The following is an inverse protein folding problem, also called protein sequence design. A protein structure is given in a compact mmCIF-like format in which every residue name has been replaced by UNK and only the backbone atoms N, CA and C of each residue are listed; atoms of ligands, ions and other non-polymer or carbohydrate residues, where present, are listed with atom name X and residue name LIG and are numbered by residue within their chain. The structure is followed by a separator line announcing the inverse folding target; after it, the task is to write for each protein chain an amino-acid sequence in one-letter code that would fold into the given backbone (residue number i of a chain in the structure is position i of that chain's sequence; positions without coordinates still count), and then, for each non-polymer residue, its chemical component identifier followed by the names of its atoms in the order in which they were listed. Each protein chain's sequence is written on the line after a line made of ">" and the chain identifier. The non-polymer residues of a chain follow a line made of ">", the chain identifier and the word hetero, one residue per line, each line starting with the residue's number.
data_IF_874794284922
#
_entry.id   IF_874794284922
#
_cell.length_a   1.000
_cell.length_b   1.000
_cell.length_c   1.000
_cell.angle_alpha   90.00
_cell.angle_beta   90.00
_cell.angle_gamma   90.00
#
_symmetry.space_group_name_H-M   'P 1'
#
loop_
_entity.id
_entity.type
_entity.pdbx_description
1 polymer ?
#
# COMPACT_ATOMS: atom_id res chain seq x y z
N UNK A 1 -16.56 12.58 -31.96
CA UNK A 1 -16.11 12.74 -31.02
C UNK A 1 -17.00 12.37 -29.87
N UNK A 2 -16.69 11.06 -29.05
CA UNK A 2 -17.43 11.26 -27.20
C UNK A 2 -16.29 12.47 -26.20
N UNK A 3 -16.87 13.17 -26.10
CA UNK A 3 -16.31 13.89 -24.79
C UNK A 3 -16.32 12.57 -23.57
N UNK A 4 -14.82 12.87 -23.14
CA UNK A 4 -14.02 12.10 -21.92
C UNK A 4 -14.95 12.26 -20.89
N UNK A 5 -15.50 10.88 -20.57
CA UNK A 5 -16.29 10.80 -19.43
C UNK A 5 -15.82 11.31 -18.14
N UNK A 6 -16.35 12.44 -17.23
CA UNK A 6 -15.57 13.00 -16.01
C UNK A 6 -16.60 12.80 -15.23
N UNK A 7 -16.02 12.03 -13.52
CA UNK A 7 -17.00 12.67 -12.53
C UNK A 7 -16.65 10.60 -12.62
N UNK A 8 -17.70 10.53 -11.40
CA UNK A 8 -17.38 9.12 -10.35
C UNK A 8 -17.91 8.17 -11.23
N UNK A 9 -18.77 8.43 -12.47
CA UNK A 9 -19.15 6.89 -13.62
C UNK A 9 -17.70 7.03 -14.46
N UNK A 10 -16.53 7.43 -14.26
CA UNK A 10 -15.66 6.99 -15.27
C UNK A 10 -15.27 5.46 -15.27
N UNK A 11 -15.83 4.44 -16.09
CA UNK A 11 -15.29 3.10 -16.17
C UNK A 11 -13.93 2.69 -15.94
N UNK A 12 -13.76 2.09 -14.59
CA UNK A 12 -12.31 0.46 -14.87
C UNK A 12 -11.24 0.76 -16.29
N UNK A 13 -10.47 0.76 -16.04
CA UNK A 13 -9.72 0.25 -17.21
C UNK A 13 -9.93 -1.17 -17.48
N UNK A 14 -9.92 -1.71 -15.67
CA UNK A 14 -10.45 -3.39 -15.84
C UNK A 14 -11.04 -3.78 -15.26
N UNK A 15 -11.83 -3.52 -16.18
CA UNK A 15 -13.43 -3.76 -15.52
C UNK A 15 -13.87 -4.96 -15.90
N UNK A 16 -13.24 -5.73 -17.01
CA UNK A 16 -13.50 -7.35 -17.67
C UNK A 16 -12.43 -7.83 -17.60
N UNK A 17 -11.26 -7.24 -16.94
CA UNK A 17 -10.27 -8.37 -16.63
C UNK A 17 -10.26 -9.38 -15.28
N UNK A 18 -9.59 -10.42 -15.33
CA UNK A 18 -9.98 -11.50 -14.56
C UNK A 18 -9.65 -10.86 -12.63
N UNK A 19 -10.13 -11.52 -11.85
CA UNK A 19 -9.92 -11.55 -10.79
C UNK A 19 -8.79 -12.81 -10.03
N UNK A 20 -8.33 -12.19 -8.66
CA UNK A 20 -7.93 -13.55 -8.26
C UNK A 20 -6.76 -13.27 -7.75
N UNK A 21 -6.12 -14.50 -7.00
CA UNK A 21 -4.97 -14.24 -6.46
C UNK A 21 -3.70 -14.09 -7.74
N UNK A 22 -4.09 -15.20 -8.63
CA UNK A 22 -2.94 -15.13 -9.68
C UNK A 22 -3.16 -13.94 -10.30
N UNK A 23 -4.55 -13.80 -11.23
CA UNK A 23 -4.27 -12.16 -11.50
C UNK A 23 -3.17 -11.18 -10.27
N UNK A 24 -3.69 -11.11 -9.51
CA UNK A 24 -2.73 -10.17 -7.98
C UNK A 24 -1.54 -10.62 -8.58
N UNK A 25 -0.87 -11.91 -8.47
CA UNK A 25 0.73 -11.68 -8.46
C UNK A 25 1.21 -11.44 -9.83
N UNK A 26 0.15 -11.83 -11.24
CA UNK A 26 0.92 -11.06 -12.53
C UNK A 26 1.05 -10.06 -11.89
N UNK A 27 0.32 -9.15 -11.88
CA UNK A 27 0.37 -7.69 -11.58
C UNK A 27 1.24 -7.30 -10.87
N UNK A 28 1.75 -7.85 -9.41
CA UNK A 28 2.44 -7.21 -8.82
C UNK A 28 4.14 -7.24 -9.46
N UNK A 29 3.97 -9.17 -10.21
CA UNK A 29 5.49 -8.99 -10.74
C UNK A 29 5.57 -8.08 -11.81
N UNK A 30 4.65 -7.63 -12.56
CA UNK A 30 5.05 -6.86 -13.57
C UNK A 30 5.28 -5.68 -13.04
N UNK A 31 4.54 -5.06 -11.81
CA UNK A 31 5.00 -3.82 -11.61
C UNK A 31 6.43 -3.39 -10.66
N UNK A 32 6.99 -4.85 -10.29
CA UNK A 32 8.05 -4.93 -10.06
C UNK A 32 9.46 -4.72 -10.59
N UNK A 33 9.08 -5.01 -11.97
CA UNK A 33 9.76 -5.47 -13.21
C UNK A 33 9.80 -4.62 -14.11
N UNK A 34 9.13 -3.90 -14.73
CA UNK A 34 8.23 -2.74 -15.79
C UNK A 34 9.24 -1.40 -15.30
N UNK A 35 9.79 -1.06 -16.66
CA UNK A 35 10.10 0.53 -16.20
C UNK A 35 8.67 1.41 -16.55
N UNK A 36 8.76 2.36 -15.88
CA UNK A 36 7.93 2.83 -15.89
C UNK A 36 7.83 4.58 -17.01
N UNK A 37 9.10 4.86 -17.26
CA UNK A 37 9.90 5.36 -18.65
C UNK A 37 10.34 5.14 -19.10
N UNK A 38 9.82 3.63 -19.97
CA UNK A 38 10.02 3.05 -21.09
C UNK A 38 9.25 4.05 -22.15
N UNK A 39 9.55 4.39 -23.16
CA UNK A 39 9.22 5.63 -24.33
C UNK A 39 8.00 5.00 -24.57
N UNK A 40 7.42 3.91 -24.98
CA UNK A 40 6.15 3.13 -24.84
C UNK A 40 6.17 2.04 -23.74
N UNK A 41 5.20 2.40 -22.55
CA UNK A 41 4.85 1.94 -21.37
C UNK A 41 4.28 0.94 -22.01
N UNK A 42 3.39 0.97 -22.96
CA UNK A 42 2.15 -0.14 -23.40
C UNK A 42 3.45 -1.82 -23.82
N UNK A 43 4.37 -1.12 -24.70
CA UNK A 43 4.98 -2.41 -24.72
C UNK A 43 5.69 -2.56 -24.10
N UNK A 44 6.24 -2.19 -22.90
CA UNK A 44 7.07 -2.44 -22.37
C UNK A 44 6.24 -2.85 -21.26
N UNK A 45 4.93 -3.08 -20.83
CA UNK A 45 4.23 -3.86 -19.81
C UNK A 45 3.36 -5.10 -20.45
N UNK A 46 3.38 -5.08 -21.92
CA UNK A 46 3.04 -6.28 -22.71
C UNK A 46 4.00 -7.23 -22.45
N UNK A 47 5.69 -6.96 -22.58
CA UNK A 47 6.77 -7.68 -22.53
C UNK A 47 7.11 -8.17 -21.38
N UNK A 48 6.89 -7.67 -20.13
CA UNK A 48 7.19 -7.70 -18.75
C UNK A 48 5.94 -8.88 -19.03
N UNK A 49 4.92 -8.94 -18.82
CA UNK A 49 3.30 -9.44 -18.39
C UNK A 49 3.72 -11.29 -19.54
N UNK A 50 3.99 -10.89 -20.92
CA UNK A 50 4.43 -12.22 -21.11
C UNK A 50 5.55 -12.66 -20.65
N UNK A 51 6.72 -12.33 -20.37
CA UNK A 51 7.55 -13.01 -19.56
C UNK A 51 7.12 -13.62 -18.31
N UNK A 52 6.04 -12.91 -17.23
CA UNK A 52 5.50 -13.26 -16.11
C UNK A 52 4.48 -14.39 -16.15
N UNK A 53 3.79 -14.10 -17.23
CA UNK A 53 2.51 -15.37 -17.65
C UNK A 53 3.02 -16.29 -17.94
N UNK A 54 4.40 -16.99 -17.82
CA UNK A 54 4.57 -18.24 -17.31
C UNK A 54 4.61 -18.89 -16.70
N UNK A 55 4.61 -17.77 -15.55
CA UNK A 55 4.60 -18.32 -14.08
C UNK A 55 2.92 -18.43 -13.58
N UNK A 56 2.37 -17.40 -13.71
CA UNK A 56 1.16 -17.09 -13.45
C UNK A 56 0.26 -16.49 -14.61
N UNK A 57 -0.69 -17.55 -15.34
CA UNK A 57 -1.13 -18.03 -16.64
C UNK A 57 -2.57 -17.41 -16.54
N UNK A 58 -2.95 -16.30 -16.85
CA UNK A 58 -4.28 -15.04 -16.82
C UNK A 58 -4.94 -15.27 -18.32
N UNK A 59 -5.86 -15.64 -18.31
CA UNK A 59 -6.98 -15.41 -19.01
C UNK A 59 -7.40 -13.61 -19.51
N UNK A 60 -6.29 -13.30 -20.07
CA UNK A 60 -6.51 -11.81 -20.64
C UNK A 60 -5.17 -11.97 -21.72
N UNK A 61 -5.01 -11.26 -22.83
CA UNK A 61 -4.09 -11.02 -23.79
C UNK A 61 -2.83 -10.19 -22.92
N UNK A 62 -1.48 -10.30 -23.30
CA UNK A 62 -0.55 -9.34 -23.04
C UNK A 62 -1.01 -8.16 -23.44
N UNK A 63 -1.51 -7.85 -24.49
CA UNK A 63 -1.78 -6.43 -25.16
C UNK A 63 -3.21 -5.23 -24.59
N UNK A 64 -3.67 -6.61 -24.19
CA UNK A 64 -4.79 -6.34 -23.45
C UNK A 64 -5.38 -5.56 -22.11
N UNK A 65 -4.43 -5.91 -21.17
CA UNK A 65 -3.88 -6.01 -19.88
C UNK A 65 -2.92 -4.61 -19.70
N UNK A 66 -1.81 -4.77 -20.48
CA UNK A 66 -0.90 -3.70 -20.94
C UNK A 66 -1.55 -2.07 -20.92
N UNK A 67 -2.84 -2.81 -21.43
CA UNK A 67 -3.12 -1.32 -22.29
C UNK A 67 -4.11 -0.81 -20.99
N UNK A 68 -4.80 -1.77 -20.04
CA UNK A 68 -5.45 -1.58 -18.92
C UNK A 68 -4.78 -0.94 -17.63
N UNK A 69 -3.31 -1.37 -17.74
CA UNK A 69 -2.39 -1.10 -16.79
C UNK A 69 -1.75 0.31 -16.89
N UNK A 70 -1.70 0.93 -18.72
CA UNK A 70 -0.80 1.85 -18.54
C UNK A 70 -1.35 3.31 -17.81
N UNK A 71 -3.03 3.54 -17.72
CA UNK A 71 -3.83 4.51 -16.80
C UNK A 71 -3.78 4.51 -15.54
N UNK A 72 -3.06 3.19 -14.64
CA UNK A 72 -2.67 4.04 -13.34
C UNK A 72 -1.41 4.44 -13.77
N UNK A 73 -0.53 4.36 -14.38
CA UNK A 73 1.06 4.75 -13.78
C UNK A 73 0.69 6.56 -14.27
N UNK A 74 -0.39 6.97 -15.27
CA UNK A 74 -0.84 8.57 -14.89
C UNK A 74 -1.66 8.91 -13.70
N UNK A 75 -2.13 8.14 -13.53
CA UNK A 75 -2.93 8.93 -12.19
C UNK A 75 -2.42 9.51 -10.83
N UNK A 76 -2.81 10.33 -10.62
CA UNK A 76 -2.29 11.04 -9.28
C UNK A 76 -2.36 10.28 -8.40
N UNK A 77 -0.90 10.42 -7.35
CA UNK A 77 -0.69 9.39 -6.41
C UNK A 77 -1.28 10.67 -4.89
N UNK A 78 -2.10 11.33 -5.32
CA UNK A 78 -2.92 11.98 -3.96
C UNK A 78 -1.16 12.80 -3.74
N UNK A 79 -1.71 13.77 -1.94
CA UNK A 79 -0.99 14.48 -1.75
C UNK A 79 -0.09 14.10 -0.65
N UNK A 80 0.18 12.69 -0.52
CA UNK A 80 1.82 12.11 0.08
C UNK A 80 2.44 12.33 -0.91
N UNK A 81 2.13 11.97 -2.20
CA UNK A 81 3.68 12.03 -3.34
C UNK A 81 3.35 13.51 -4.63
N UNK A 82 2.73 14.71 -3.25
CA UNK A 82 2.55 15.72 -4.21
C UNK A 82 1.77 16.09 -5.22
N UNK A 83 0.80 15.23 -5.61
CA UNK A 83 0.20 14.71 -7.36
C UNK A 83 0.91 14.13 -7.88
N UNK A 84 2.39 13.89 -8.02
CA UNK A 84 2.69 13.07 -8.97
C UNK A 84 2.36 12.21 -8.78
N UNK A 85 2.66 11.14 -10.29
CA UNK A 85 2.14 9.86 -11.18
C UNK A 85 3.41 9.12 -10.66
N UNK A 86 3.29 7.69 -11.05
CA UNK A 86 4.47 6.84 -10.94
C UNK A 86 5.49 7.02 -12.30
N UNK A 87 4.89 7.61 -13.58
CA UNK A 87 5.83 7.82 -14.50
C UNK A 87 6.53 9.22 -14.21
N UNK A 88 6.61 10.29 -12.43
CA UNK A 88 7.04 11.34 -12.31
C UNK A 88 8.25 10.70 -11.74
N UNK A 89 8.14 9.62 -10.98
CA UNK A 89 9.14 8.48 -10.17
C UNK A 89 10.14 7.50 -10.84
N UNK A 90 11.18 8.00 -10.98
CA UNK A 90 12.22 7.06 -11.71
C UNK A 90 12.78 5.82 -10.78
N UNK A 91 13.35 5.01 -11.41
CA UNK A 91 13.84 3.95 -10.60
C UNK A 91 14.60 4.14 -9.82
N UNK A 92 15.62 5.50 -9.49
CA UNK A 92 16.29 5.67 -8.76
C UNK A 92 15.78 6.63 -7.31
N UNK A 93 14.42 6.73 -7.43
CA UNK A 93 14.13 6.87 -6.46
C UNK A 93 12.84 6.11 -6.07
N UNK A 94 12.54 4.65 -6.56
CA UNK A 94 11.99 3.81 -6.31
C UNK A 94 12.65 2.72 -5.65
N UNK A 95 12.31 2.29 -4.23
CA UNK A 95 12.81 0.67 -3.77
C UNK A 95 11.83 -0.40 -4.34
N UNK A 96 12.05 -0.96 -5.68
CA UNK A 96 10.67 -2.26 -5.37
C UNK A 96 11.05 -3.76 -4.69
N UNK A 97 10.27 -4.24 -4.51
CA UNK A 97 9.99 -5.08 -3.76
C UNK A 97 11.50 -5.10 -2.57
N UNK A 98 11.01 -4.48 -1.22
CA UNK A 98 11.97 -4.40 -0.18
C UNK A 98 11.52 -5.95 0.58
N UNK A 99 12.18 -6.97 0.85
CA UNK A 99 12.19 -7.88 0.95
C UNK A 99 12.61 -7.43 2.90
N UNK A 100 11.90 -8.29 3.87
CA UNK A 100 12.59 -8.26 5.24
C UNK A 100 12.76 -9.13 6.32
N UNK A 101 13.66 -9.21 7.14
CA UNK A 101 13.18 -10.03 8.01
C UNK A 101 13.76 -9.28 9.24
N UNK A 102 13.02 -9.31 10.28
CA UNK A 102 12.83 -8.73 11.43
C UNK A 102 12.52 -9.14 12.42
N UNK A 103 13.80 -9.07 14.06
CA UNK A 103 13.25 -10.57 15.03
C UNK A 103 12.21 -9.31 16.14
N UNK A 104 11.43 -9.97 15.95
CA UNK A 104 10.34 -9.78 17.11
C UNK A 104 10.46 -10.06 18.56
N UNK A 105 9.97 -9.32 19.96
CA UNK A 105 10.53 -9.21 21.06
C UNK A 105 10.42 -10.84 21.76
N UNK A 106 11.23 -11.17 21.74
CA UNK A 106 11.80 -12.88 22.64
C UNK A 106 11.91 -13.70 21.89
N UNK A 107 12.85 -13.28 20.08
CA UNK A 107 13.19 -13.79 19.63
C UNK A 107 12.46 -15.65 19.37
N UNK A 108 13.46 -16.50 19.27
CA UNK A 108 13.24 -17.74 18.99
C UNK A 108 13.37 -18.54 20.31
N UNK A 109 13.97 -18.02 21.34
CA UNK A 109 13.79 -18.25 22.99
C UNK A 109 12.96 -18.03 23.28
N UNK A 110 12.33 -19.19 24.48
CA UNK A 110 11.46 -18.86 25.71
C UNK A 110 12.08 -17.55 26.36
N UNK A 111 12.08 -16.51 26.75
CA UNK A 111 13.21 -15.54 26.89
C UNK A 111 11.60 -14.80 28.24
N UNK A 112 12.09 -14.76 28.92
CA UNK A 112 11.28 -13.95 30.78
C UNK A 112 10.51 -12.39 29.49
N UNK A 113 10.61 -12.37 28.40
CA UNK A 113 10.40 -11.35 27.91
C UNK A 113 8.81 -11.08 27.71
N UNK A 114 7.74 -10.38 27.88
CA UNK A 114 6.40 -10.52 28.14
C UNK A 114 5.80 -10.59 26.71
N UNK A 115 4.94 -11.71 26.92
CA UNK A 115 4.38 -11.73 25.01
C UNK A 115 3.65 -10.77 24.49
N UNK A 116 4.09 -9.98 23.39
CA UNK A 116 3.27 -9.19 22.92
C UNK A 116 2.12 -9.68 21.92
N UNK A 117 1.22 -9.62 21.79
CA UNK A 117 -0.09 -9.61 21.14
C UNK A 117 -0.74 -8.55 20.32
N UNK A 118 -1.56 -9.19 19.34
CA UNK A 118 -1.73 -8.06 18.43
C UNK A 118 -2.64 -7.24 18.94
N UNK A 119 -3.44 -7.74 20.28
CA UNK A 119 -4.18 -6.60 21.05
C UNK A 119 -3.38 -5.80 21.56
N UNK A 120 -2.12 -5.45 22.23
CA UNK A 120 -1.16 -4.82 22.55
C UNK A 120 -1.13 -3.08 21.55
N UNK A 121 -1.71 -3.66 20.45
CA UNK A 121 -1.68 -2.87 19.48
C UNK A 121 -2.73 -1.04 19.54
N UNK A 122 -3.48 -2.22 20.07
CA UNK A 122 -5.32 -1.42 20.17
C UNK A 122 -4.68 -0.49 21.01
N UNK A 123 -4.33 -0.18 22.48
CA UNK A 123 -4.26 1.06 23.27
C UNK A 123 -3.31 1.81 22.32
N UNK A 124 -2.30 1.88 21.32
CA UNK A 124 -0.95 2.64 20.75
C UNK A 124 -2.02 3.19 19.56
N UNK A 125 -2.97 2.63 19.10
CA UNK A 125 -4.01 3.74 17.91
C UNK A 125 -4.83 4.10 18.99
N UNK A 126 -5.57 3.79 19.67
CA UNK A 126 -6.44 4.94 20.56
C UNK A 126 -5.70 6.32 21.10
N UNK A 127 -4.24 6.05 21.43
CA UNK A 127 -3.56 7.04 21.99
C UNK A 127 -3.00 8.14 20.73
N UNK A 128 -2.79 7.57 19.90
CA UNK A 128 -2.20 8.30 18.82
C UNK A 128 -3.04 8.88 17.38
N UNK A 129 -4.17 7.67 17.26
CA UNK A 129 -5.49 8.21 16.02
C UNK A 129 -5.85 9.38 16.59
N UNK A 130 -6.37 10.11 15.97
CA UNK A 130 -7.89 10.94 15.82
C UNK A 130 -8.41 10.22 15.75
N UNK A 131 -9.83 10.68 16.58
CA UNK A 131 -11.14 10.23 16.06
C UNK A 131 -11.78 10.03 14.85
N UNK A 132 -11.16 10.95 14.06
CA UNK A 132 -11.58 10.93 12.59
C UNK A 132 -10.99 10.20 11.55
N UNK A 133 -9.81 9.81 12.37
CA UNK A 133 -8.78 8.51 11.38
C UNK A 133 -9.91 7.85 10.14
N UNK A 134 -10.01 7.70 9.66
CA UNK A 134 -10.77 6.63 8.62
C UNK A 134 -9.99 4.79 9.11
N UNK A 135 -9.30 4.99 9.51
CA UNK A 135 -9.00 3.86 10.31
C UNK A 135 -8.67 3.19 11.62
N UNK A 136 -9.05 4.69 12.43
CA UNK A 136 -9.27 4.50 14.16
C UNK A 136 -9.93 3.04 14.46
N UNK A 137 -11.07 2.98 13.67
CA UNK A 137 -11.94 1.79 14.27
C UNK A 137 -11.39 0.40 14.59
N UNK A 138 -9.72 0.30 13.34
CA UNK A 138 -9.44 -0.91 13.61
C UNK A 138 -8.53 -1.29 14.79
N UNK A 139 -8.63 -0.33 15.92
CA UNK A 139 -8.23 -0.56 16.99
C UNK A 139 -9.05 -1.31 17.87
N UNK A 140 -10.83 -1.75 17.51
CA UNK A 140 -11.40 -2.31 18.05
C UNK A 140 -11.57 -3.88 17.52
N UNK A 141 -11.29 -4.07 16.29
CA UNK A 141 -11.13 -5.08 15.26
C UNK A 141 -10.39 -5.69 16.27
N UNK A 142 -8.80 -5.10 16.60
CA UNK A 142 -7.27 -5.74 17.24
C UNK A 142 -7.88 -6.37 18.70
N UNK A 143 -9.22 -5.68 19.12
CA UNK A 143 -10.10 -6.61 20.69
C UNK A 143 -10.32 -7.72 20.38
N UNK A 144 -10.86 -8.09 18.99
CA UNK A 144 -11.46 -9.23 19.02
C UNK A 144 -10.43 -10.21 18.97
N UNK A 145 -11.14 -11.54 20.08
CA UNK A 145 -10.14 -12.62 20.69
C UNK A 145 -9.52 -13.20 19.49
N UNK A 146 -10.35 -13.43 18.44
CA UNK A 146 -10.09 -14.25 16.93
C UNK A 146 -8.31 -13.57 16.34
N UNK A 147 -8.45 -12.00 16.33
CA UNK A 147 -7.33 -11.75 15.92
C UNK A 147 -6.44 -11.24 17.17
N UNK A 148 -6.66 -11.01 18.23
CA UNK A 148 -6.25 -10.01 18.94
C UNK A 148 -5.28 -11.05 20.03
N UNK A 149 -5.58 -12.21 20.25
CA UNK A 149 -4.97 -13.61 20.77
C UNK A 149 -3.90 -13.61 20.03
N UNK A 150 -3.63 -13.22 18.61
CA UNK A 150 -2.46 -13.92 18.53
C UNK A 150 -1.04 -13.57 18.75
N UNK A 151 -0.24 -13.81 18.99
CA UNK A 151 1.42 -13.06 19.30
C UNK A 151 2.31 -13.02 18.56
N UNK A 152 3.02 -12.34 18.34
CA UNK A 152 4.09 -11.59 17.84
C UNK A 152 5.22 -12.17 18.70
N UNK A 153 5.99 -12.84 17.82
CA UNK A 153 7.27 -13.58 18.34
C UNK A 153 8.00 -13.98 17.03
N UNK A 154 9.24 -14.17 17.21
CA UNK A 154 9.94 -15.31 16.55
C UNK A 154 10.36 -13.66 15.46
N UNK A 155 10.21 -14.14 14.05
CA UNK A 155 10.50 -13.05 12.98
C UNK A 155 9.56 -12.73 12.69
N UNK A 156 9.41 -11.47 11.79
CA UNK A 156 8.33 -10.59 11.30
C UNK A 156 9.21 -10.90 9.48
N UNK A 157 8.44 -11.61 8.81
CA UNK A 157 9.38 -11.61 7.10
C UNK A 157 7.99 -11.37 6.37
N UNK A 158 8.81 -10.75 4.85
CA UNK A 158 7.75 -10.30 4.38
C UNK A 158 8.21 -9.36 3.54
N UNK A 159 7.64 -9.07 2.15
CA UNK A 159 8.22 -7.93 1.33
C UNK A 159 7.20 -7.25 0.89
N UNK A 160 7.81 -5.68 0.88
CA UNK A 160 7.23 -4.16 0.50
C UNK A 160 6.88 -4.23 -0.75
N UNK A 161 5.84 -3.71 -1.48
CA UNK A 161 6.00 -4.18 -3.11
C UNK A 161 6.81 -2.86 -3.57
N UNK A 162 6.22 -1.45 -2.94
CA UNK A 162 7.35 -0.54 -3.35
C UNK A 162 7.50 0.69 -2.30
N UNK A 163 8.73 1.70 -2.10
CA UNK A 163 9.29 2.35 -1.35
C UNK A 163 9.26 3.44 -2.58
N UNK A 164 8.66 4.48 -2.50
CA UNK A 164 8.66 5.79 -3.23
C UNK A 164 9.25 6.93 -2.41
N UNK A 165 10.86 7.61 -3.09
CA UNK A 165 11.29 8.73 -2.23
C UNK A 165 10.77 10.00 -2.89
N UNK A 166 10.00 10.54 -2.25
CA UNK A 166 9.29 11.62 -2.45
C UNK A 166 9.73 12.75 -2.27
N UNK A 167 10.21 14.39 -3.28
CA UNK A 167 10.89 15.51 -2.49
C UNK A 167 10.04 16.16 -1.71
N UNK A 168 10.07 16.39 -0.93
CA UNK A 168 9.87 17.20 0.09
C UNK A 168 10.47 18.93 0.91
N UNK A 169 10.78 19.44 0.35
CA UNK A 169 11.66 21.11 0.55
C UNK A 169 12.43 20.50 0.16
N UNK A 170 13.49 21.04 1.07
CA UNK A 170 14.90 20.41 0.64
C UNK A 170 15.41 18.87 0.86
N UNK A 171 14.50 18.35 0.93
CA UNK A 171 15.05 17.10 1.46
C UNK A 171 13.58 15.86 1.46
N UNK A 172 13.43 14.68 1.56
CA UNK A 172 12.97 13.80 0.94
C UNK A 172 12.17 12.87 2.42
N UNK A 173 10.28 12.47 1.80
CA UNK A 173 9.65 11.64 2.43
C UNK A 173 10.36 10.34 1.89
N UNK A 174 10.00 9.57 2.33
CA UNK A 174 9.51 7.66 1.88
C UNK A 174 8.15 7.35 2.30
N UNK A 175 7.69 7.11 1.47
CA UNK A 175 5.98 6.70 1.03
C UNK A 175 6.51 4.56 1.05
N UNK A 176 5.74 4.24 1.74
CA UNK A 176 5.45 2.78 1.51
C UNK A 176 4.72 2.58 0.32
N UNK A 177 4.28 1.47 -0.63
CA UNK A 177 3.03 1.56 -2.12
C UNK A 177 3.00 0.28 -1.48
N UNK A 178 1.50 -0.58 -1.84
CA UNK A 178 0.92 -1.41 -1.77
C UNK A 178 0.15 -2.10 -2.68
N UNK A 179 0.38 -2.92 -3.79
CA UNK A 179 -0.59 -2.95 -4.96
C UNK A 179 -1.95 -3.62 -4.79
N UNK A 180 -2.96 -3.19 -5.12
CA UNK A 180 -4.31 -4.15 -4.56
C UNK A 180 -5.32 -4.34 -6.09
N UNK A 181 -5.73 -5.73 -6.35
CA UNK A 181 -5.94 -5.75 -7.57
C UNK A 181 -7.42 -6.17 -7.10
N UNK A 182 -8.06 -5.97 -5.93
CA UNK A 182 -9.32 -6.11 -5.55
C UNK A 182 -10.40 -5.50 -6.04
N UNK A 183 -11.67 -6.16 -6.37
CA UNK A 183 -12.69 -6.03 -7.05
C UNK A 183 -13.95 -5.14 -6.36
N UNK A 184 -13.69 -4.20 -5.80
CA UNK A 184 -14.33 -3.29 -4.54
C UNK A 184 -16.08 -3.00 -5.52
N UNK A 185 -16.32 -3.18 -6.87
CA UNK A 185 -18.04 -3.06 -7.06
C UNK A 185 -18.36 -3.80 -7.20
N UNK A 186 -19.91 -3.54 -7.22
CA UNK A 186 -20.70 -5.04 -7.69
C UNK A 186 -20.75 -5.69 -8.64
N UNK A 187 -20.53 -7.42 -8.58
CA UNK A 187 -20.16 -7.78 -9.40
C UNK A 187 -21.22 -7.92 -11.08
N UNK A 188 -22.47 -7.51 -10.75
CA UNK A 188 -23.68 -7.58 -11.44
C UNK A 188 -23.30 -6.09 -12.21
N UNK A 189 -22.52 -5.16 -12.13
CA UNK A 189 -22.50 -3.82 -12.63
C UNK A 189 -21.05 -3.71 -12.87
N UNK A 190 -21.07 -2.61 -14.65
CA UNK A 190 -19.74 -2.47 -14.96
C UNK A 190 -18.90 -1.91 -13.58
N UNK A 191 -17.69 -2.08 -13.53
CA UNK A 191 -17.10 -1.30 -12.89
C UNK A 191 -16.29 -0.26 -12.91
N UNK A 192 -16.78 0.49 -11.81
CA UNK A 192 -15.97 2.55 -12.76
C UNK A 192 -15.14 2.74 -11.15
N UNK A 193 -14.58 4.30 -11.62
CA UNK A 193 -13.99 4.79 -10.40
C UNK A 193 -14.92 4.97 -9.41
N UNK A 194 -15.85 4.92 -9.28
CA UNK A 194 -16.90 5.30 -8.09
C UNK A 194 -16.48 4.25 -7.28
N UNK A 195 -16.51 2.96 -7.57
CA UNK A 195 -16.02 1.57 -6.44
C UNK A 195 -15.39 1.46 -6.12
N UNK A 196 -14.23 2.82 -6.09
CA UNK A 196 -12.90 3.06 -5.17
C UNK A 196 -12.61 4.42 -5.05
N UNK A 197 -13.81 5.04 -4.28
CA UNK A 197 -13.55 6.24 -3.51
C UNK A 197 -13.04 5.87 -2.39
N UNK A 198 -12.92 7.12 -1.74
CA UNK A 198 -12.11 6.88 -0.31
C UNK A 198 -12.73 6.38 0.63
N UNK A 199 -14.45 6.17 0.87
CA UNK A 199 -15.18 5.71 1.72
C UNK A 199 -14.49 4.06 1.95
N UNK A 200 -15.10 3.95 0.14
CA UNK A 200 -14.91 2.29 0.03
C UNK A 200 -13.83 1.28 0.00
N UNK A 201 -13.06 2.42 -0.17
CA UNK A 201 -11.38 1.74 -0.15
C UNK A 201 -11.03 1.57 1.62
N UNK A 202 -11.35 2.67 2.22
CA UNK A 202 -11.55 2.73 3.97
C UNK A 202 -11.98 1.49 4.48
N UNK A 203 -13.65 1.02 4.05
CA UNK A 203 -14.10 -0.16 4.58
C UNK A 203 -13.25 -1.44 4.12
N UNK A 204 -12.52 -1.60 2.56
CA UNK A 204 -12.25 -2.66 2.21
C UNK A 204 -10.91 -3.05 3.00
N UNK A 205 -10.05 -1.73 3.07
CA UNK A 205 -8.87 -1.78 4.37
C UNK A 205 -9.09 -2.25 5.49
N UNK A 206 -10.11 -1.62 6.10
CA UNK A 206 -10.70 -2.37 7.39
C UNK A 206 -11.36 -4.20 7.72
N UNK A 207 -11.83 -4.42 6.42
CA UNK A 207 -12.31 -5.39 5.98
C UNK A 207 -11.20 -6.72 5.91
N UNK A 208 -10.47 -6.40 5.53
CA UNK A 208 -8.78 -7.17 5.26
C UNK A 208 -7.78 -7.33 5.88
N UNK A 209 -8.11 -6.40 6.68
CA UNK A 209 -6.95 -6.46 8.31
C UNK A 209 -5.36 -5.57 7.49
N UNK A 210 -5.55 -4.80 6.35
CA UNK A 210 -5.00 -4.14 5.62
C UNK A 210 -4.07 -2.93 6.56
N UNK A 211 -4.77 -2.51 7.84
CA UNK A 211 -4.53 -1.66 8.61
C UNK A 211 -3.38 -1.70 9.31
N UNK A 212 -3.12 -3.44 9.56
CA UNK A 212 -2.25 -3.96 10.13
C UNK A 212 -0.49 -4.15 9.73
N UNK A 213 -0.98 -4.25 8.54
CA UNK A 213 0.00 -4.61 7.10
C UNK A 213 0.36 -2.85 7.12
N UNK A 214 -0.07 -2.29 6.69
CA UNK A 214 0.35 -0.46 7.21
C UNK A 214 0.77 -0.34 8.05
N UNK A 215 0.44 -0.73 8.87
CA UNK A 215 1.42 -0.34 10.53
C UNK A 215 2.90 -1.03 10.73
N UNK A 216 2.59 -2.11 10.25
CA UNK A 216 3.94 -3.28 10.30
C UNK A 216 5.12 -2.93 8.82
N UNK A 217 4.28 -2.50 7.75
CA UNK A 217 5.20 -2.14 6.81
C UNK A 217 5.87 -0.66 7.01
N UNK A 218 5.37 0.17 7.58
CA UNK A 218 5.63 1.23 8.33
C UNK A 218 6.74 1.35 9.31
N UNK A 219 6.43 0.27 10.17
CA UNK A 219 7.74 0.01 11.56
C UNK A 219 9.03 -0.58 10.70
N UNK A 220 8.82 -1.49 9.59
CA UNK A 220 9.97 -1.61 8.51
C UNK A 220 10.60 -0.64 8.42
N UNK A 221 9.85 -0.05 7.64
CA UNK A 221 10.60 1.10 6.54
C UNK A 221 11.41 1.84 7.94
N UNK A 222 10.39 2.35 9.62
CA UNK A 222 11.75 3.14 10.43
C UNK A 222 12.33 2.73 10.24
N UNK A 223 12.56 1.37 10.90
CA UNK A 223 13.93 0.77 11.37
C UNK A 223 15.18 0.53 10.24
N UNK A 224 14.25 0.46 8.80
CA UNK A 224 15.30 0.92 7.50
C UNK A 224 15.99 2.00 7.23
N UNK A 225 15.35 3.25 7.94
CA UNK A 225 15.79 4.54 7.33
C UNK A 225 16.17 4.80 8.36
N UNK A 226 16.00 4.08 9.94
CA UNK A 226 17.20 4.80 11.04
C UNK A 226 18.45 3.73 10.47
N UNK A 227 18.37 2.46 10.31
CA UNK A 227 19.72 2.20 9.85
C UNK A 227 20.58 2.93 9.16
N UNK A 228 19.76 3.44 7.99
CA UNK A 228 20.33 3.86 6.33
C UNK A 228 20.55 5.17 6.52
N UNK A 229 19.89 5.96 7.18
CA UNK A 229 20.12 7.40 7.21
C UNK A 229 20.95 7.97 8.18
N UNK A 230 21.84 9.12 8.42
CA UNK A 230 22.61 9.45 9.93
C UNK A 230 21.77 10.51 10.09
N UNK A 231 21.23 11.00 9.79
CA UNK A 231 20.29 12.16 10.01
C UNK A 231 18.54 11.95 10.30
N UNK A 232 18.08 10.54 10.20
CA UNK A 232 17.32 10.19 10.22
C UNK A 232 16.36 10.89 11.70
N UNK A 233 15.09 11.44 10.86
CA UNK A 233 14.29 12.05 11.78
C UNK A 233 12.77 11.25 11.00
N UNK A 234 11.94 10.63 12.11
CA UNK A 234 10.94 9.98 11.68
C UNK A 234 9.48 11.33 11.19
N UNK A 235 9.73 12.56 11.62
CA UNK A 235 8.70 13.45 11.41
C UNK A 235 9.10 13.99 10.16
N UNK A 236 10.05 13.91 9.76
CA UNK A 236 10.67 14.10 8.82
C UNK A 236 10.40 13.68 7.37
N UNK A 237 10.76 11.95 7.50
CA UNK A 237 11.20 11.21 6.59
C UNK A 237 10.19 9.45 5.92
N UNK A 238 8.85 9.88 7.64
CA UNK A 238 7.95 8.78 7.27
C UNK A 238 7.03 9.77 6.13
N UNK A 239 6.82 9.55 5.02
CA UNK A 239 5.74 9.89 4.46
C UNK A 239 4.26 9.10 4.18
N UNK A 240 4.14 8.39 4.83
CA UNK A 240 2.73 7.40 5.23
C UNK A 240 2.98 6.24 3.77
N UNK A 241 1.58 5.87 3.77
CA UNK A 241 1.08 4.81 2.83
C UNK A 241 0.56 4.90 2.02
N UNK A 242 0.54 4.35 0.55
CA UNK A 242 -0.35 4.41 -0.64
C UNK A 242 -1.14 2.69 -0.34
N UNK A 243 -2.37 2.78 -0.37
CA UNK A 243 -2.87 1.39 -0.85
C UNK A 243 -3.03 1.76 -2.23
N UNK A 244 -2.58 1.15 -3.79
CA UNK A 244 -3.05 1.76 -4.89
C UNK A 244 -3.71 0.26 -5.64
N UNK A 245 -5.30 0.68 -5.63
CA UNK A 245 -6.62 -0.33 -6.11
C UNK A 245 -6.51 0.02 -7.30
N UNK A 246 -5.60 -0.81 -8.00
CA UNK A 246 -5.22 -0.58 -9.54
C UNK A 246 -6.20 -0.47 -10.64
N UNK A 247 -7.20 -1.20 -10.17
CA UNK A 247 -8.91 -1.51 -10.73
C UNK A 247 -9.71 0.21 -10.80
N UNK A 248 -8.95 0.78 -9.73
CA UNK A 248 -9.80 2.26 -9.50
C UNK A 248 -9.08 3.13 -10.72
N UNK A 249 -7.59 3.11 -10.63
CA UNK A 249 -6.92 3.58 -11.12
C UNK A 249 -6.92 4.34 -12.61
N UNK A 250 -7.84 5.50 -13.35
CA UNK A 250 -8.31 5.84 -14.33
C UNK A 250 -7.33 6.23 -14.98
N UNK A 251 -6.22 7.15 -14.68
CA UNK A 251 -5.21 7.85 -15.43
C UNK A 251 -5.63 9.28 -15.25
N UNK A 252 -5.33 9.91 -15.95
CA UNK A 252 -5.64 11.74 -15.81
C UNK A 252 -7.24 11.88 -15.51
N UNK A 253 -8.29 11.00 -15.86
CA UNK A 253 -9.90 10.82 -15.84
C UNK A 253 -10.31 10.39 -14.15
N UNK A 254 -9.24 10.05 -13.49
CA UNK A 254 -9.55 9.80 -11.99
C UNK A 254 -10.25 11.09 -11.53
N UNK A 255 -11.51 10.71 -11.05
CA UNK A 255 -12.04 11.67 -9.85
C UNK A 255 -10.87 12.09 -8.57
N UNK A 256 -10.98 13.28 -8.37
CA UNK A 256 -10.22 13.46 -7.66
C UNK A 256 -11.68 14.20 -6.73
N UNK A 257 -11.76 13.86 -5.58
CA UNK A 257 -12.69 14.02 -4.12
C UNK A 257 -11.78 14.31 -3.22
N UNK A 258 -11.62 15.46 -2.34
CA UNK A 258 -11.65 16.09 -0.73
C UNK A 258 -9.50 15.90 -1.52
N UNK A 259 -9.08 15.91 -2.58
CA UNK A 259 -7.93 15.57 -2.79
C UNK A 259 -7.35 14.30 -2.87
N UNK A 260 -8.36 13.36 -2.70
CA UNK A 260 -8.03 12.31 -2.71
C UNK A 260 -8.33 11.53 -4.50
N UNK A 261 -7.35 10.86 -5.06
CA UNK A 261 -8.20 10.13 -6.59
C UNK A 261 -8.15 8.82 -6.12
N UNK A 262 -9.76 8.75 -6.67
CA UNK A 262 -10.10 6.88 -7.11
C UNK A 262 -9.21 6.25 -6.90
N UNK A 263 -9.10 5.06 -6.69
CA UNK A 263 -8.13 4.00 -6.67
C UNK A 263 -6.80 4.37 -6.19
N UNK A 264 -6.66 5.52 -4.85
CA UNK A 264 -5.77 5.92 -4.22
C UNK A 264 -5.64 6.16 -2.92
N UNK A 265 -5.69 5.14 -1.88
CA UNK A 265 -6.10 5.09 -0.57
C UNK A 265 -4.36 5.59 0.11
N UNK A 266 -4.86 6.70 0.42
CA UNK A 266 -3.29 7.16 0.99
C UNK A 266 -3.86 7.46 2.95
N UNK A 267 -2.48 7.01 3.24
CA UNK A 267 -3.36 7.01 4.79
C UNK A 267 -1.75 7.67 5.69
N UNK A 268 -1.65 8.81 6.12
CA UNK A 268 -0.35 9.10 7.39
C UNK A 268 -0.49 8.80 8.84
N UNK A 269 -0.21 7.54 9.19
CA UNK A 269 -0.20 7.45 10.33
C UNK A 269 0.98 8.02 11.08
N UNK A 270 0.40 8.84 12.50
CA UNK A 270 1.57 9.42 13.15
C UNK A 270 2.96 9.21 13.89
N UNK A 271 4.04 9.82 13.20
CA UNK A 271 5.11 9.57 13.56
C UNK A 271 5.89 8.50 14.65
N UNK A 272 5.01 9.19 15.74
CA UNK A 272 4.88 9.07 17.34
C UNK A 272 4.16 7.43 17.31
N UNK A 273 3.19 7.19 16.60
CA UNK A 273 2.21 5.86 16.63
C UNK A 273 3.52 4.99 15.88
N UNK A 274 4.02 5.18 14.92
CA UNK A 274 5.44 4.22 14.06
C UNK A 274 6.50 4.19 15.45
N UNK A 275 7.05 5.05 15.94
CA UNK A 275 7.99 4.61 16.91
C UNK A 275 7.58 3.97 17.92
N UNK A 276 6.40 4.24 18.89
CA UNK A 276 5.97 3.34 19.78
C UNK A 276 5.62 1.92 19.06
N UNK A 277 5.07 1.49 18.40
CA UNK A 277 4.83 0.52 17.64
C UNK A 277 6.26 -0.28 17.46
N UNK A 278 6.88 0.39 16.92
CA UNK A 278 8.72 0.18 16.68
C UNK A 278 9.23 -0.56 18.23
N UNK A 279 8.70 0.13 19.39
CA UNK A 279 9.17 0.17 20.73
C UNK A 279 8.64 -1.30 20.90
N UNK A 280 7.50 -1.41 21.10
CA UNK A 280 6.34 -2.42 21.64
C UNK A 280 7.04 -3.52 20.58
N UNK A 281 7.14 -3.48 19.03
CA UNK A 281 7.79 -5.04 19.00
C UNK A 281 9.39 -5.31 19.14
N UNK A 282 9.62 -4.98 19.73
CA UNK A 282 11.15 -4.67 20.55
C UNK A 282 11.17 -4.96 21.91
N UNK A 283 10.05 -5.02 22.36
CA UNK A 283 9.48 -5.21 23.77
C UNK A 283 10.24 -4.32 24.77
N UNK A 284 10.89 -2.84 24.08
CA UNK A 284 11.46 -2.07 24.87
C UNK A 284 10.63 -0.81 25.61
N UNK A 285 9.09 -1.20 25.27
CA UNK A 285 8.21 -0.31 26.15
C UNK A 285 6.77 -1.14 27.17
N UNK A 286 7.67 -2.85 26.86
CA UNK A 286 6.52 -3.24 28.12
C UNK A 286 7.13 -3.06 29.68
N UNK A 287 6.19 -2.60 30.33
CA UNK A 287 6.63 -2.48 32.05
C UNK A 287 6.34 -3.59 32.19
N UNK A 288 8.05 -4.41 33.30
CA UNK A 288 7.94 -5.76 34.11
C UNK A 288 6.59 -5.52 34.76
#
# INVERSE_FOLDING_TARGET
>A
LAFPVTGPDVPSPMADLPAGATFGTLVHAVLETADPFAADLAAELAAQIREHSAWWPVAAAPEELAAAMVPMHDTPLGPLAGGMTLRHIGLSDRLRELDFELPLAGGDRRSAAPEVRLADLAPLLREHLPADDPLASYADRLMDPGLGAQSLRGYLTGSIDAVLRIPDGSGHRFVVVDYKTNRLGDPERPLTAADYDRPRMAEAMLHSDYPLQALLYSAVLHRFLRWRLPDYDPCRHLGGVLYLFVRGMCGAASPVLDGHPSGVFSWQPPPSLIAALSDLLDAQGVPA
#
